data_IF_197727053343
#
_entry.id   IF_197727053343
#
_cell.length_a   1.000
_cell.length_b   1.000
_cell.length_c   1.000
_cell.angle_alpha   90.00
_cell.angle_beta   90.00
_cell.angle_gamma   90.00
#
_symmetry.space_group_name_H-M   'P 1'
#
loop_
_entity.id
_entity.type
_entity.pdbx_description
1 polymer ?
#
# COMPACT_ATOMS: atom_id res chain seq x y z
N UNK A 1 1.86 -4.34 25.88
CA UNK A 1 2.42 -4.74 24.32
C UNK A 1 0.75 -4.44 23.92
N UNK A 2 0.53 -3.12 23.39
CA UNK A 2 -0.29 -2.68 22.33
C UNK A 2 -0.12 -3.24 20.69
N UNK A 3 -0.29 -4.92 20.38
CA UNK A 3 -0.15 -5.52 19.31
C UNK A 3 -1.28 -5.32 18.31
N UNK A 4 -1.33 -4.49 17.35
CA UNK A 4 -2.03 -4.47 16.34
C UNK A 4 -1.66 -5.22 15.23
N UNK A 5 -3.30 -5.64 14.45
CA UNK A 5 -3.74 -6.85 13.24
C UNK A 5 -4.08 -5.78 12.42
N UNK A 6 -4.01 -5.66 11.23
CA UNK A 6 -4.71 -5.75 9.88
C UNK A 6 -5.07 -6.14 8.76
N UNK A 7 -6.13 -6.26 8.45
CA UNK A 7 -6.46 -7.04 7.04
C UNK A 7 -6.95 -6.02 6.21
N UNK A 8 -5.93 -6.33 5.22
CA UNK A 8 -6.10 -4.74 3.88
C UNK A 8 -6.53 -5.48 2.89
N UNK A 9 -7.75 -5.15 2.59
CA UNK A 9 -8.18 -5.55 1.19
C UNK A 9 -7.57 -4.46 0.20
N UNK A 10 -6.64 -4.65 -0.85
CA UNK A 10 -6.15 -3.86 -1.95
C UNK A 10 -7.18 -4.35 -2.92
N UNK A 11 -7.41 -2.78 -3.97
CA UNK A 11 -7.74 -2.88 -4.96
C UNK A 11 -7.21 -2.22 -5.98
N UNK A 12 -7.46 -3.08 -7.41
CA UNK A 12 -6.95 -2.67 -8.19
C UNK A 12 -6.04 -3.56 -9.61
N UNK A 13 -4.87 -3.43 -10.11
CA UNK A 13 -4.33 -1.94 -10.54
C UNK A 13 -5.21 -1.15 -11.58
N UNK A 14 -5.11 0.30 -10.67
CA UNK A 14 -5.14 1.58 -11.86
C UNK A 14 -4.22 1.64 -12.61
N UNK A 15 -4.65 1.50 -14.02
CA UNK A 15 -3.24 2.07 -15.02
C UNK A 15 -3.75 2.66 -16.19
N UNK A 16 -2.87 3.49 -16.72
CA UNK A 16 -2.89 4.09 -18.06
C UNK A 16 -3.49 5.44 -17.82
N UNK A 17 -3.42 6.40 -18.82
CA UNK A 17 -3.94 7.50 -18.94
C UNK A 17 -4.56 8.10 -17.95
N UNK A 18 -6.38 7.21 -17.82
CA UNK A 18 -7.28 7.85 -17.14
C UNK A 18 -7.10 6.98 -15.99
N UNK A 19 -6.31 6.63 -15.22
CA UNK A 19 -6.04 5.74 -13.74
C UNK A 19 -6.72 6.89 -12.11
N UNK A 20 -6.65 7.92 -12.96
CA UNK A 20 -7.35 8.58 -11.55
C UNK A 20 -8.56 9.06 -11.97
N UNK A 21 -9.18 8.80 -12.99
CA UNK A 21 -10.51 8.91 -13.42
C UNK A 21 -11.28 8.30 -12.87
N UNK A 22 -10.43 6.52 -13.62
CA UNK A 22 -11.14 5.11 -12.83
C UNK A 22 -11.15 4.95 -11.66
N UNK A 23 -10.03 5.73 -11.00
CA UNK A 23 -9.85 5.68 -9.55
C UNK A 23 -11.05 6.11 -8.66
N UNK A 24 -11.30 7.85 -9.34
CA UNK A 24 -12.35 8.69 -8.91
C UNK A 24 -13.12 8.02 -9.08
N UNK A 25 -13.77 7.49 -10.23
CA UNK A 25 -15.57 6.54 -10.65
C UNK A 25 -15.54 5.30 -10.03
N UNK A 26 -14.30 4.51 -9.55
CA UNK A 26 -14.91 2.94 -9.09
C UNK A 26 -15.08 4.06 -7.31
N UNK A 27 -14.15 4.67 -6.93
CA UNK A 27 -14.41 4.87 -5.22
C UNK A 27 -15.93 5.68 -4.92
N UNK A 28 -16.55 6.06 -6.13
CA UNK A 28 -17.94 6.95 -5.88
C UNK A 28 -18.79 5.72 -6.01
N UNK A 29 -18.18 4.51 -6.34
CA UNK A 29 -19.78 3.63 -6.68
C UNK A 29 -19.33 2.62 -5.31
N UNK A 30 -18.35 2.39 -4.16
CA UNK A 30 -18.31 1.60 -3.20
C UNK A 30 -18.70 1.95 -2.32
N UNK A 31 -19.19 1.31 -1.18
CA UNK A 31 -19.47 1.38 -0.25
C UNK A 31 -18.06 0.73 0.84
N UNK A 32 -16.84 1.76 0.61
CA UNK A 32 -15.83 1.40 1.50
C UNK A 32 -15.34 2.44 1.09
N UNK A 33 -14.37 3.34 2.42
CA UNK A 33 -13.64 3.96 2.07
C UNK A 33 -11.87 3.51 2.40
N UNK A 34 -11.48 3.60 0.88
CA UNK A 34 -9.88 3.16 1.17
C UNK A 34 -9.26 4.44 2.16
N UNK A 35 -8.28 3.64 3.00
CA UNK A 35 -7.55 5.06 3.43
C UNK A 35 -6.24 4.87 3.37
N UNK A 36 -5.83 3.72 2.66
CA UNK A 36 -4.34 3.73 1.90
C UNK A 36 -4.22 3.13 0.60
N UNK A 37 -2.86 4.02 -0.04
CA UNK A 37 -2.65 3.61 -1.66
C UNK A 37 -1.32 3.29 -1.88
N UNK A 38 -1.12 2.47 -2.69
CA UNK A 38 0.75 2.16 -3.51
C UNK A 38 0.38 2.85 -4.87
N UNK A 39 1.60 3.50 -5.12
CA UNK A 39 1.99 4.60 -6.16
C UNK A 39 2.81 3.93 -6.69
N UNK A 40 3.09 3.08 -7.99
CA UNK A 40 4.08 3.07 -9.33
C UNK A 40 4.38 4.41 -9.91
N UNK A 41 5.75 4.28 -10.67
CA UNK A 41 5.48 5.35 -11.55
C UNK A 41 6.98 6.21 -11.96
N UNK A 42 6.97 7.02 -12.77
CA UNK A 42 8.40 7.17 -13.21
C UNK A 42 8.92 8.88 -12.61
N UNK A 43 9.81 9.13 -11.77
CA UNK A 43 10.29 10.96 -12.12
C UNK A 43 10.23 11.13 -13.55
N UNK A 44 10.09 12.57 -13.57
CA UNK A 44 10.65 13.48 -14.64
C UNK A 44 12.18 12.74 -14.92
N UNK A 45 12.59 12.76 -16.25
CA UNK A 45 13.52 11.99 -17.18
C UNK A 45 14.03 10.74 -16.61
N UNK A 46 13.52 10.22 -15.55
CA UNK A 46 14.14 8.96 -15.40
C UNK A 46 12.86 7.81 -16.37
N UNK A 47 14.38 6.86 -16.96
CA UNK A 47 13.94 6.29 -18.70
C UNK A 47 13.68 4.90 -18.20
N UNK A 48 13.93 4.18 -17.15
CA UNK A 48 13.71 2.76 -16.62
C UNK A 48 13.63 2.66 -15.38
N UNK A 49 13.85 3.75 -14.23
CA UNK A 49 13.87 3.58 -13.02
C UNK A 49 12.60 3.39 -12.32
N UNK A 50 11.89 2.85 -11.94
CA UNK A 50 10.46 2.98 -10.78
C UNK A 50 10.44 3.95 -9.86
N UNK A 51 9.53 4.51 -9.40
CA UNK A 51 9.82 5.55 -8.17
C UNK A 51 8.25 4.86 -7.17
N UNK A 52 8.36 4.98 -5.92
CA UNK A 52 7.28 4.43 -5.31
C UNK A 52 6.94 5.29 -4.35
N UNK A 53 5.66 5.41 -3.84
CA UNK A 53 5.02 6.61 -3.19
C UNK A 53 3.68 5.15 -2.52
N UNK A 54 3.86 5.34 -1.10
CA UNK A 54 2.82 4.63 -0.07
C UNK A 54 2.73 6.01 0.11
N UNK A 55 0.80 6.04 0.72
CA UNK A 55 0.34 7.32 1.43
C UNK A 55 -1.38 6.94 2.02
N UNK A 56 -1.97 7.56 3.25
CA UNK A 56 -2.87 7.49 3.63
C UNK A 56 -3.65 8.69 3.56
N UNK A 57 -5.22 8.40 3.69
CA UNK A 57 -5.71 9.51 3.44
C UNK A 57 -6.82 9.12 5.01
N UNK A 58 -7.91 9.89 5.35
CA UNK A 58 -8.94 9.81 6.35
C UNK A 58 -10.47 10.42 5.47
N UNK A 59 -10.00 10.86 3.95
CA UNK A 59 -10.62 11.84 2.92
C UNK A 59 -10.94 11.09 2.11
N UNK A 60 -10.77 10.10 1.75
CA UNK A 60 -10.59 8.95 0.41
C UNK A 60 -9.47 9.26 -0.27
N UNK A 61 -9.38 8.43 -1.28
CA UNK A 61 -7.82 8.41 -1.76
C UNK A 61 -7.97 9.39 -2.96
N UNK A 62 -9.06 9.42 -3.96
CA UNK A 62 -9.40 10.45 -5.31
C UNK A 62 -8.86 12.08 -4.40
N UNK A 63 -9.99 11.97 -3.30
CA UNK A 63 -10.12 13.49 -3.05
C UNK A 63 -8.69 14.11 -2.30
N UNK A 64 -7.85 12.87 -1.66
CA UNK A 64 -6.08 12.88 -1.42
C UNK A 64 -5.48 13.35 -2.79
N UNK A 65 -5.13 12.40 -3.77
CA UNK A 65 -5.23 13.31 -4.82
C UNK A 65 -5.11 14.39 -5.55
N UNK A 66 -6.31 14.96 -5.49
CA UNK A 66 -6.37 16.41 -5.46
C UNK A 66 -5.84 17.71 -4.45
N UNK A 67 -4.99 17.27 -3.25
CA UNK A 67 -4.38 17.89 -2.50
C UNK A 67 -3.31 18.67 -3.09
N UNK A 68 -3.15 20.39 -3.28
CA UNK A 68 -2.05 20.87 -3.47
C UNK A 68 -0.66 19.63 -2.67
N UNK A 69 0.23 19.97 -3.61
CA UNK A 69 1.35 19.55 -3.58
C UNK A 69 1.21 17.65 -2.75
N UNK A 70 0.59 17.32 -3.55
CA UNK A 70 0.83 15.73 -3.34
C UNK A 70 1.50 15.11 -4.46
N UNK A 71 2.20 14.21 -3.58
CA UNK A 71 3.66 13.63 -4.71
C UNK A 71 3.19 12.56 -5.45
N UNK A 72 2.33 12.39 -5.98
CA UNK A 72 1.53 11.91 -7.32
C UNK A 72 1.94 12.73 -8.30
N UNK A 73 2.12 14.18 -7.72
CA UNK A 73 2.67 15.08 -9.35
C UNK A 73 4.03 15.22 -9.66
N UNK A 74 5.03 14.43 -8.42
CA UNK A 74 6.23 14.02 -8.92
C UNK A 74 6.41 12.64 -9.80
N UNK A 75 5.20 12.19 -9.98
CA UNK A 75 5.43 11.01 -10.86
C UNK A 75 4.32 11.17 -12.21
N UNK A 76 5.17 12.37 -13.35
CA UNK A 76 4.98 12.30 -14.77
C UNK A 76 4.16 11.26 -15.65
N UNK A 77 4.70 9.92 -15.12
CA UNK A 77 4.16 8.93 -15.72
C UNK A 77 3.44 8.04 -15.04
N UNK A 78 2.71 7.85 -14.15
CA UNK A 78 1.66 6.96 -13.23
C UNK A 78 1.57 5.68 -14.21
N UNK A 79 2.58 4.35 -13.58
CA UNK A 79 2.30 2.89 -14.36
C UNK A 79 1.49 2.26 -13.93
N UNK A 80 0.76 2.26 -12.27
CA UNK A 80 0.18 1.20 -11.09
C UNK A 80 -0.35 2.51 -10.41
N UNK A 81 -1.72 1.75 -9.66
CA UNK A 81 -2.37 2.73 -8.50
C UNK A 81 -2.99 1.55 -7.64
N UNK A 82 -2.96 1.20 -6.51
CA UNK A 82 -3.72 0.57 -5.97
C UNK A 82 -4.08 0.90 -4.52
N UNK A 83 -5.21 1.33 -4.23
CA UNK A 83 -5.96 1.18 -3.04
C UNK A 83 -6.32 0.49 -1.86
N UNK A 84 -5.98 0.38 -0.56
CA UNK A 84 -6.23 -0.18 0.37
C UNK A 84 -7.22 -0.15 1.69
N UNK A 85 -8.40 -0.79 1.97
CA UNK A 85 -9.00 -0.22 2.65
C UNK A 85 -9.12 -1.25 3.78
N UNK A 86 -9.11 -1.08 5.16
CA UNK A 86 -9.01 -2.31 6.36
C UNK A 86 -10.52 -2.58 6.21
N UNK A 87 -10.35 -3.94 6.43
CA UNK A 87 -11.27 -4.97 6.39
C UNK A 87 -12.03 -5.39 7.59
N UNK A 88 -11.01 -5.81 8.12
CA UNK A 88 -11.56 -6.38 9.85
C UNK A 88 -12.07 -5.08 10.73
N UNK A 89 -11.66 -3.56 10.65
CA UNK A 89 -11.69 -2.87 11.57
C UNK A 89 -12.24 -1.25 10.62
N UNK A 90 -12.96 -0.42 11.38
CA UNK A 90 -12.75 1.03 11.31
C UNK A 90 -11.85 1.73 11.94
N UNK A 91 -10.50 1.77 11.39
CA UNK A 91 -9.47 2.52 11.82
C UNK A 91 -9.79 4.13 12.25
N UNK A 92 -9.12 4.90 13.30
CA UNK A 92 -8.36 5.62 13.85
C UNK A 92 -7.22 6.18 12.76
N UNK A 93 -6.90 7.32 12.44
CA UNK A 93 -5.66 8.18 12.17
C UNK A 93 -4.40 7.61 12.89
N UNK A 94 -4.39 6.80 13.70
CA UNK A 94 -2.75 6.55 14.18
C UNK A 94 -2.97 4.87 13.93
N UNK A 95 -3.96 4.64 13.65
CA UNK A 95 -3.95 3.18 12.92
C UNK A 95 -3.71 3.05 11.22
N UNK A 96 -3.85 4.18 10.74
CA UNK A 96 -3.77 4.08 9.11
C UNK A 96 -2.33 4.39 9.08
N UNK A 97 -1.96 5.13 10.14
CA UNK A 97 -0.58 5.89 10.21
C UNK A 97 0.41 4.81 10.90
N UNK A 98 0.29 3.74 11.45
CA UNK A 98 0.81 2.58 11.80
C UNK A 98 0.82 1.53 10.90
N UNK A 99 0.19 1.22 10.19
CA UNK A 99 0.01 0.50 8.52
C UNK A 99 0.73 1.09 7.62
N UNK A 100 0.50 2.32 7.24
CA UNK A 100 1.08 2.97 6.57
C UNK A 100 2.89 3.01 6.72
N UNK A 101 3.22 3.24 7.69
CA UNK A 101 4.93 3.30 8.47
C UNK A 101 5.51 1.46 7.87
N UNK A 102 4.84 1.18 8.39
CA UNK A 102 5.03 -0.63 8.59
C UNK A 102 5.19 -0.77 7.01
N UNK A 103 4.48 -0.48 6.13
CA UNK A 103 4.14 -0.56 4.55
C UNK A 103 5.37 0.13 4.17
N UNK A 104 5.75 1.43 4.01
CA UNK A 104 6.95 2.56 3.67
C UNK A 104 8.00 1.50 4.35
N UNK A 105 8.49 1.39 5.40
CA UNK A 105 9.57 0.87 6.45
C UNK A 105 10.13 -0.46 5.11
N UNK A 106 8.76 -1.35 4.94
CA UNK A 106 9.50 -2.94 4.79
C UNK A 106 9.62 -2.16 2.79
N UNK A 107 8.77 -1.64 2.38
CA UNK A 107 8.45 -0.56 0.91
C UNK A 107 10.49 -0.73 0.62
N UNK A 108 10.34 0.46 1.52
CA UNK A 108 11.99 1.00 1.48
C UNK A 108 13.10 0.40 1.34
N UNK A 109 13.10 -0.37 2.24
CA UNK A 109 13.85 -1.71 1.90
C UNK A 109 13.91 -3.02 1.11
N UNK A 110 13.21 -3.39 0.83
CA UNK A 110 13.06 -3.56 -0.21
C UNK A 110 13.31 -3.11 -2.05
N UNK A 111 12.91 -1.80 -1.62
CA UNK A 111 14.01 -1.17 -3.54
C UNK A 111 14.89 -0.26 -3.52
N UNK A 112 15.25 0.19 -2.53
CA UNK A 112 15.70 0.79 -1.46
C UNK A 112 15.13 2.74 -1.64
N UNK A 113 16.06 2.82 -0.40
CA UNK A 113 15.20 4.34 0.37
C UNK A 113 15.06 5.47 -1.30
N UNK A 114 16.58 5.47 -2.12
CA UNK A 114 16.43 6.14 -3.40
C UNK A 114 15.03 6.22 -4.13
N UNK A 115 14.14 4.69 -3.86
CA UNK A 115 13.17 4.48 -5.15
C UNK A 115 12.10 5.07 -4.20
N UNK A 116 11.76 5.42 -3.48
CA UNK A 116 10.68 5.76 -2.52
C UNK A 116 10.63 7.20 -2.44
N UNK A 117 9.41 7.71 -2.58
CA UNK A 117 9.37 9.56 -2.32
C UNK A 117 9.27 9.43 -1.44
N UNK A 118 8.43 8.42 -0.15
CA UNK A 118 8.09 9.05 1.32
C UNK A 118 9.07 9.39 2.18
N UNK A 119 9.34 10.68 1.94
CA UNK A 119 10.04 11.54 2.91
C UNK A 119 10.20 11.38 4.24
N UNK A 120 9.24 10.67 4.95
CA UNK A 120 8.92 10.34 6.48
C UNK A 120 8.48 9.25 6.34
N UNK A 121 8.26 8.62 7.80
CA UNK A 121 7.99 7.14 8.27
C UNK A 121 9.03 6.40 7.90
N UNK A 122 10.42 6.16 7.54
CA UNK A 122 11.42 5.38 6.59
C UNK A 122 11.63 4.22 7.94
N UNK A 123 11.21 4.28 9.43
CA UNK A 123 11.66 4.04 10.33
C UNK A 123 11.06 3.28 11.04
N UNK A 124 10.79 2.03 11.40
CA UNK A 124 9.77 0.97 11.27
C UNK A 124 9.21 1.03 12.93
N UNK A 125 7.96 0.47 12.92
CA UNK A 125 7.02 1.36 14.32
C UNK A 125 7.69 0.69 15.48
N UNK A 126 7.33 0.81 16.56
CA UNK A 126 7.74 0.98 18.30
C UNK A 126 7.25 0.00 18.87
N UNK A 127 6.28 -0.44 17.82
CA UNK A 127 5.31 -2.06 18.93
C UNK A 127 4.63 -3.20 17.61
N UNK A 128 4.50 -3.72 17.84
CA UNK A 128 4.16 -5.24 17.15
C UNK A 128 3.20 -4.88 15.76
N UNK A 129 3.20 -5.19 14.77
CA UNK A 129 2.39 -4.76 13.72
C UNK A 129 2.22 -6.11 12.62
N UNK A 130 0.70 -6.61 12.64
CA UNK A 130 0.39 -7.43 11.86
C UNK A 130 -0.46 -7.16 10.69
N UNK A 131 0.06 -7.39 8.74
CA UNK A 131 -0.87 -7.03 8.35
C UNK A 131 -0.89 -8.21 7.03
N UNK A 132 -2.38 -8.56 7.02
CA UNK A 132 -2.69 -9.50 6.18
C UNK A 132 -3.10 -9.02 4.80
N UNK A 133 -2.38 -8.93 3.54
CA UNK A 133 -2.97 -8.30 2.41
C UNK A 133 -3.50 -9.14 1.38
N UNK A 134 -4.78 -8.47 1.06
CA UNK A 134 -5.72 -9.23 0.10
C UNK A 134 -6.17 -8.82 -0.97
N UNK A 135 -5.40 -9.40 -2.37
CA UNK A 135 -5.45 -8.19 -3.20
C UNK A 135 -6.32 -8.60 -4.37
N UNK A 136 -7.33 -7.41 -5.63
CA UNK A 136 -8.58 -7.40 -5.53
C UNK A 136 -8.59 -7.23 -6.99
N UNK A 137 -9.41 -7.39 -8.14
CA UNK A 137 -8.92 -6.83 -9.31
C UNK A 137 -10.10 -5.40 -9.03
N UNK A 138 -10.18 -4.50 -9.25
CA UNK A 138 -10.71 -3.17 -8.94
C UNK A 138 -12.52 -3.44 -10.34
N UNK A 139 -12.25 -4.08 -11.21
CA UNK A 139 -13.41 -3.98 -12.43
C UNK A 139 -14.67 -4.76 -11.96
N UNK A 140 -13.62 -5.71 -11.15
CA UNK A 140 -15.09 -7.23 -11.26
C UNK A 140 -15.23 -7.57 -9.80
N UNK A 141 -14.16 -7.03 -8.80
CA UNK A 141 -14.35 -7.42 -7.07
C UNK A 141 -14.03 -8.83 -6.73
N UNK A 142 -13.03 -9.59 -7.84
CA UNK A 142 -12.32 -11.12 -7.83
C UNK A 142 -10.98 -10.75 -7.31
N UNK A 143 -11.12 -11.36 -5.93
CA UNK A 143 -9.60 -11.60 -5.57
C UNK A 143 -8.67 -12.01 -6.43
N UNK A 144 -7.69 -11.78 -6.76
CA UNK A 144 -6.28 -12.03 -7.57
C UNK A 144 -5.63 -13.48 -7.06
N UNK A 145 -5.23 -14.33 -7.85
CA UNK A 145 -4.95 -15.13 -7.57
C UNK A 145 -3.49 -15.16 -7.53
N UNK A 146 -3.13 -14.43 -9.06
CA UNK A 146 -1.48 -14.11 -9.69
C UNK A 146 -1.33 -12.19 -9.52
N UNK A 147 0.24 -11.92 -8.53
CA UNK A 147 0.10 -10.37 -9.09
C UNK A 147 1.40 -10.41 -10.11
N UNK A 148 1.14 -9.60 -10.72
CA UNK A 148 2.01 -9.04 -11.81
C UNK A 148 3.53 -9.12 -11.32
N UNK A 149 4.32 -9.82 -11.64
CA UNK A 149 6.13 -9.97 -11.18
C UNK A 149 6.59 -8.13 -11.39
N UNK A 150 6.18 -7.34 -12.19
CA UNK A 150 6.37 -6.06 -11.86
C UNK A 150 5.02 -4.98 -11.54
N UNK A 151 4.35 -5.31 -10.59
CA UNK A 151 3.41 -4.84 -10.10
C UNK A 151 4.23 -4.28 -8.82
N UNK A 152 3.97 -2.64 -8.15
CA UNK A 152 4.15 -2.66 -6.72
C UNK A 152 3.40 -3.66 -5.88
N UNK A 153 2.44 -3.93 -5.77
CA UNK A 153 1.45 -5.17 -5.32
C UNK A 153 2.33 -6.43 -5.31
N UNK A 154 3.45 -6.48 -5.63
CA UNK A 154 4.56 -8.01 -5.80
C UNK A 154 5.46 -8.04 -4.86
N UNK A 155 5.71 -5.77 -4.49
CA UNK A 155 6.51 -6.00 -3.54
C UNK A 155 6.37 -5.75 -1.88
N UNK A 156 4.64 -5.64 -1.40
CA UNK A 156 3.90 -6.47 -0.53
C UNK A 156 3.70 -7.71 -0.37
N UNK A 157 4.73 -8.18 0.61
CA UNK A 157 4.11 -9.34 1.03
C UNK A 157 2.43 -9.72 1.25
N UNK A 158 1.73 -11.14 1.06
CA UNK A 158 0.47 -11.46 1.48
C UNK A 158 0.46 -11.07 3.32
N UNK A 159 1.52 -11.53 3.68
CA UNK A 159 1.74 -11.60 5.50
C UNK A 159 2.88 -10.56 5.85
N UNK A 160 2.77 -9.65 6.60
CA UNK A 160 3.66 -8.95 7.43
C UNK A 160 3.48 -9.48 8.75
N UNK A 161 4.18 -9.79 9.85
CA UNK A 161 4.25 -9.77 10.78
C UNK A 161 5.88 -9.39 11.56
N UNK A 162 5.64 -7.93 11.93
CA UNK A 162 6.55 -7.61 12.82
C UNK A 162 6.36 -7.62 14.53
N UNK A 163 7.61 -7.60 15.13
CA UNK A 163 7.40 -7.99 16.63
C UNK A 163 9.10 -7.01 16.87
N UNK A 164 8.49 -6.00 18.40
CA UNK A 164 9.54 -6.01 18.77
C UNK A 164 9.97 -6.88 20.10
N UNK A 165 11.23 -6.60 20.33
CA UNK A 165 11.29 -8.08 21.42
C UNK A 165 11.62 -6.95 22.55
N UNK A 166 11.76 -7.44 23.97
CA UNK A 166 11.81 -6.72 25.08
C UNK A 166 13.32 -6.13 25.40
N UNK A 167 14.35 -6.54 24.37
CA UNK A 167 15.35 -5.87 24.29
C UNK A 167 15.52 -4.66 23.22
N UNK A 168 14.25 -4.26 22.72
CA UNK A 168 13.99 -3.41 21.77
C UNK A 168 14.30 -4.13 20.00
N UNK A 169 14.86 -5.03 19.66
CA UNK A 169 15.36 -5.66 18.08
C UNK A 169 14.31 -5.86 17.83
N UNK A 170 13.84 -5.41 16.27
CA UNK A 170 13.22 -5.77 14.86
C UNK A 170 13.32 -7.36 14.48
N UNK A 171 12.09 -7.80 14.73
CA UNK A 171 11.73 -9.28 13.80
C UNK A 171 10.65 -8.98 12.88
N UNK A 172 10.97 -9.61 12.01
CA UNK A 172 10.20 -9.83 10.61
C UNK A 172 9.85 -10.91 10.20
N UNK A 173 8.52 -11.20 10.03
CA UNK A 173 7.96 -12.53 9.66
C UNK A 173 7.29 -12.40 8.54
N UNK A 174 7.69 -12.69 6.92
CA UNK A 174 6.68 -12.71 5.93
C UNK A 174 6.35 -13.95 5.30
N UNK A 175 5.16 -13.43 4.56
CA UNK A 175 5.00 -14.90 3.45
C UNK A 175 4.44 -14.02 2.27
N UNK A 176 4.92 -14.20 1.22
CA UNK A 176 4.59 -13.95 -0.43
C UNK A 176 3.99 -14.47 -0.75
N UNK A 177 3.15 -15.43 -0.21
CA UNK A 177 2.31 -16.42 -0.49
C UNK A 177 1.41 -17.31 0.29
N UNK A 178 0.39 -16.90 0.66
CA UNK A 178 -0.73 -17.34 1.72
C UNK A 178 -1.19 -18.87 0.82
N UNK A 179 -1.82 -18.64 -0.65
CA UNK A 179 -2.45 -19.66 -1.50
C UNK A 179 -2.01 -20.95 -0.88
N UNK A 180 -2.63 -22.00 -0.62
CA UNK A 180 -2.27 -22.76 -0.74
C UNK A 180 -3.94 -23.76 -0.87
N UNK A 181 -3.96 -24.36 -1.00
CA UNK A 181 -5.20 -25.05 -1.61
C UNK A 181 -5.44 -26.13 -0.71
N UNK A 182 -6.22 -26.19 0.30
CA UNK A 182 -6.47 -27.50 1.30
C UNK A 182 -7.65 -28.16 0.98
N UNK A 183 -7.23 -29.49 1.32
CA UNK A 183 -8.28 -30.55 0.47
C UNK A 183 -8.73 -30.99 1.60
#
# INVERSE_FOLDING_TARGET
NNSKSFLIHWYGPFKGENSLEDLKDWESTQNIEPSLYLIKGYKKYAKITNHFYIGKTIQGVSKRFANQGHHINELPRISEIWVGHFDNLEPNNKEILLAEQMLISYVGNEVGEQNILNKICLYVPSQNVYILSEWYNYKNLKRRERINKNSIAKLVPDVIAYRVTDDNQPLLYISEKLKKYWY
#
